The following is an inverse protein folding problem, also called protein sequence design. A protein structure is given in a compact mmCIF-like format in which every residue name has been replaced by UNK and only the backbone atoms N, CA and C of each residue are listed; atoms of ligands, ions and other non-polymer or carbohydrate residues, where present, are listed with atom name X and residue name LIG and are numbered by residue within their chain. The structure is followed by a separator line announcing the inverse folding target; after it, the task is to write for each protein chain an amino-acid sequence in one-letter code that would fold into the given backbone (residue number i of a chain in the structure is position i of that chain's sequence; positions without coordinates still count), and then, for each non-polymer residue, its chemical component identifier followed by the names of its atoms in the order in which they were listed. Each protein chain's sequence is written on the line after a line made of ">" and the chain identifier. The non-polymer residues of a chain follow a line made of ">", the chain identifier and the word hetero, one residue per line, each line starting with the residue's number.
data_IF_681953590791
#
_entry.id   IF_681953590791
#
_cell.length_a   1.000
_cell.length_b   1.000
_cell.length_c   1.000
_cell.angle_alpha   90.00
_cell.angle_beta   90.00
_cell.angle_gamma   90.00
#
_symmetry.space_group_name_H-M   'P 1'
#
loop_
_entity.id
_entity.type
_entity.pdbx_description
1 polymer ?
#
# COMPACT_ATOMS: atom_id res chain seq x y z
N UNK A 1 -24.87 -50.28 39.58
CA UNK A 1 -26.25 -49.40 40.13
C UNK A 1 -25.83 -47.59 40.26
N UNK A 2 -26.38 -46.83 39.44
CA UNK A 2 -26.59 -45.53 40.01
C UNK A 2 -25.24 -44.65 40.18
N UNK A 3 -24.92 -43.76 38.90
CA UNK A 3 -25.65 -42.31 38.68
C UNK A 3 -25.09 -41.17 39.52
N UNK A 4 -24.85 -40.44 38.80
CA UNK A 4 -24.76 -39.15 37.96
C UNK A 4 -25.77 -37.89 38.95
N UNK A 5 -24.53 -36.95 39.19
CA UNK A 5 -24.98 -35.71 39.10
C UNK A 5 -23.90 -34.76 39.93
N UNK A 6 -23.37 -34.11 39.33
CA UNK A 6 -22.80 -32.47 39.83
C UNK A 6 -22.79 -31.31 38.52
N UNK A 7 -24.03 -30.78 38.92
CA UNK A 7 -24.43 -29.45 38.47
C UNK A 7 -23.77 -28.74 39.40
N UNK A 8 -23.43 -27.36 38.83
CA UNK A 8 -23.65 -26.47 39.00
C UNK A 8 -23.98 -25.29 37.91
N UNK A 9 -25.59 -24.77 38.13
CA UNK A 9 -26.03 -23.89 37.86
C UNK A 9 -25.03 -22.44 37.26
N UNK A 10 -25.86 -22.11 35.91
CA UNK A 10 -26.17 -20.84 35.25
C UNK A 10 -27.03 -19.87 35.69
N UNK A 11 -26.38 -18.65 36.11
CA UNK A 11 -27.24 -17.73 36.51
C UNK A 11 -27.77 -16.91 35.48
N UNK A 12 -28.93 -16.93 34.99
CA UNK A 12 -30.07 -16.52 34.02
C UNK A 12 -30.25 -14.62 34.50
N UNK A 13 -29.72 -13.67 33.19
CA UNK A 13 -30.03 -12.41 33.81
C UNK A 13 -31.08 -12.52 32.06
N UNK A 14 -32.16 -12.75 31.83
CA UNK A 14 -32.87 -12.35 31.35
C UNK A 14 -34.26 -11.59 32.12
N UNK A 15 -34.75 -10.57 31.77
CA UNK A 15 -35.51 -9.80 32.37
C UNK A 15 -35.36 -8.10 32.85
N UNK A 16 -35.47 -7.48 32.01
CA UNK A 16 -36.38 -6.47 31.71
C UNK A 16 -37.29 -5.52 30.80
N UNK A 17 -38.23 -5.18 30.46
CA UNK A 17 -39.04 -4.62 29.95
C UNK A 17 -39.75 -5.56 28.90
N UNK A 18 -40.85 -6.05 29.27
CA UNK A 18 -42.21 -6.33 28.54
C UNK A 18 -43.03 -6.07 29.95
N UNK A 19 -44.38 -5.40 29.54
CA UNK A 19 -45.93 -5.00 30.10
C UNK A 19 -45.49 -3.38 30.07
N UNK A 20 -46.02 -2.34 29.82
CA UNK A 20 -47.65 -1.87 29.52
C UNK A 20 -47.51 -1.09 28.06
N UNK A 21 -48.40 -1.21 27.41
CA UNK A 21 -49.95 -1.38 27.07
C UNK A 21 -51.06 -1.73 26.04
N UNK A 22 -51.47 -2.75 26.84
CA UNK A 22 -52.72 -3.24 25.62
C UNK A 22 -53.54 -1.78 25.31
N UNK A 23 -53.82 -1.71 24.13
CA UNK A 23 -55.51 -1.21 23.97
C UNK A 23 -55.26 0.06 23.20
N UNK A 24 -55.17 0.24 21.56
CA UNK A 24 -56.31 1.28 20.78
C UNK A 24 -56.02 1.09 19.93
N UNK A 25 -57.00 1.18 19.06
CA UNK A 25 -56.77 0.66 17.33
C UNK A 25 -56.63 1.64 16.57
N UNK A 26 -56.66 1.45 15.44
CA UNK A 26 -56.43 1.42 14.27
C UNK A 26 -55.57 3.10 13.42
N UNK A 27 -54.73 2.98 12.65
CA UNK A 27 -54.59 4.14 11.72
C UNK A 27 -53.06 4.92 12.05
N UNK A 28 -52.15 4.39 12.16
CA UNK A 28 -50.73 5.58 11.59
C UNK A 28 -50.19 4.22 10.46
N UNK A 29 -50.11 4.66 9.48
CA UNK A 29 -48.78 3.96 8.84
C UNK A 29 -47.25 4.73 9.22
N UNK A 30 -46.43 3.75 9.51
CA UNK A 30 -45.35 4.40 9.34
C UNK A 30 -44.86 4.44 8.63
N UNK A 31 -44.36 5.86 8.18
CA UNK A 31 -43.61 5.75 6.71
C UNK A 31 -42.46 5.13 7.21
N UNK A 32 -42.32 4.39 7.00
CA UNK A 32 -40.73 3.65 7.04
C UNK A 32 -40.14 4.81 5.84
N UNK A 33 -38.78 5.22 6.87
CA UNK A 33 -38.06 6.33 6.58
C UNK A 33 -37.29 5.58 5.62
N UNK A 34 -37.16 5.33 4.89
CA UNK A 34 -36.21 4.75 3.63
C UNK A 34 -35.07 6.16 3.80
N UNK A 35 -34.94 5.52 5.13
CA UNK A 35 -33.00 6.68 5.29
C UNK A 35 -32.80 6.20 4.20
N UNK A 36 -32.37 6.52 2.63
CA UNK A 36 -31.36 6.32 1.84
C UNK A 36 -30.20 6.26 2.55
N UNK A 37 -29.15 5.54 2.60
CA UNK A 37 -27.52 5.94 3.20
C UNK A 37 -26.76 7.04 2.24
N UNK A 38 -26.99 8.23 3.12
CA UNK A 38 -26.29 9.59 2.58
C UNK A 38 -25.04 9.13 2.00
N UNK A 39 -24.87 8.95 0.75
CA UNK A 39 -23.69 8.74 -0.02
C UNK A 39 -22.37 10.02 0.11
N UNK A 40 -22.28 10.01 1.54
CA UNK A 40 -21.57 11.22 1.79
C UNK A 40 -20.42 11.41 3.02
N UNK A 41 -19.82 9.78 3.46
CA UNK A 41 -19.05 9.66 4.52
C UNK A 41 -17.65 9.98 3.72
N UNK A 42 -17.25 10.55 4.46
CA UNK A 42 -15.48 11.05 4.10
C UNK A 42 -14.81 9.79 4.08
N UNK A 43 -14.25 9.55 3.17
CA UNK A 43 -13.33 8.54 2.68
C UNK A 43 -12.37 8.08 4.70
N UNK A 44 -12.20 6.92 4.66
CA UNK A 44 -11.75 6.37 5.85
C UNK A 44 -10.83 7.11 5.66
N UNK A 45 -9.62 6.91 6.66
CA UNK A 45 -8.02 7.31 6.54
C UNK A 45 -7.04 6.23 6.06
N UNK A 46 -7.75 5.22 5.85
CA UNK A 46 -6.72 4.06 4.96
C UNK A 46 -7.36 3.81 3.66
N UNK A 47 -8.71 4.61 3.21
CA UNK A 47 -8.89 4.71 2.05
C UNK A 47 -8.24 5.66 1.21
N UNK A 48 -8.12 6.33 2.09
CA UNK A 48 -7.68 7.79 1.70
C UNK A 48 -5.91 7.43 1.48
N UNK A 49 -5.13 7.03 2.50
CA UNK A 49 -3.65 6.32 2.13
C UNK A 49 -3.58 5.00 1.27
N UNK A 50 -4.74 4.62 0.63
CA UNK A 50 -4.39 3.97 -0.41
C UNK A 50 -4.93 4.29 -1.73
N UNK A 51 -5.48 5.63 -1.50
CA UNK A 51 -5.63 6.30 -2.81
C UNK A 51 -4.63 7.21 -3.31
N UNK A 52 -3.86 7.86 -1.94
CA UNK A 52 -2.17 8.54 -1.99
C UNK A 52 -1.11 7.50 -2.72
N UNK A 53 -1.40 6.19 -2.43
CA UNK A 53 -0.43 5.16 -2.66
C UNK A 53 0.01 5.11 -4.04
N UNK A 54 -1.67 5.09 -4.79
CA UNK A 54 -2.02 4.39 -6.02
C UNK A 54 -1.37 5.91 -6.51
N UNK A 55 -1.40 6.83 -6.28
CA UNK A 55 -1.83 7.92 -6.74
C UNK A 55 0.23 8.61 -7.19
N UNK A 56 1.02 7.80 -6.06
CA UNK A 56 2.87 8.14 -6.83
C UNK A 56 3.15 7.79 -7.99
N UNK A 57 3.83 8.57 -8.46
CA UNK A 57 4.45 8.63 -9.72
C UNK A 57 5.44 7.11 -9.51
N UNK A 58 5.45 6.18 -10.78
CA UNK A 58 6.50 5.29 -10.86
C UNK A 58 8.05 5.51 -10.63
N UNK A 59 8.59 4.46 -9.51
CA UNK A 59 10.07 5.12 -9.47
C UNK A 59 11.04 5.13 -10.89
N UNK A 60 11.89 5.17 -10.94
CA UNK A 60 12.77 5.40 -11.90
C UNK A 60 13.56 3.87 -12.64
N UNK A 61 13.36 3.41 -11.25
CA UNK A 61 14.42 1.84 -11.30
C UNK A 61 13.09 1.18 -10.27
N UNK A 62 12.77 -0.04 -10.36
CA UNK A 62 12.21 -0.72 -9.66
C UNK A 62 13.03 -1.70 -8.93
N UNK A 63 12.29 -1.69 -7.38
CA UNK A 63 13.05 -2.92 -6.63
C UNK A 63 13.16 -4.28 -7.13
N UNK A 64 14.02 -4.83 -6.62
CA UNK A 64 13.63 -6.66 -7.21
C UNK A 64 13.40 -6.85 -5.98
N UNK A 65 12.27 -8.06 -7.22
CA UNK A 65 11.43 -8.89 -6.13
C UNK A 65 12.33 -9.63 -5.14
N UNK A 66 11.92 -9.75 -3.90
CA UNK A 66 12.73 -11.53 -3.33
C UNK A 66 12.70 -12.49 -3.56
N UNK A 67 13.67 -13.74 -3.27
CA UNK A 67 13.36 -15.02 -3.90
C UNK A 67 12.33 -15.36 -3.62
N UNK A 68 11.68 -16.12 -4.21
CA UNK A 68 10.63 -17.29 -3.30
C UNK A 68 10.89 -17.88 -2.27
N UNK A 69 10.25 -18.50 -1.16
CA UNK A 69 10.69 -19.91 -0.77
C UNK A 69 10.58 -20.87 -1.50
N UNK A 70 11.80 -21.76 -0.71
CA UNK A 70 11.61 -23.85 -1.05
C UNK A 70 10.61 -23.97 -1.67
N UNK A 71 9.36 -24.26 -0.13
CA UNK A 71 7.96 -24.47 -0.62
C UNK A 71 6.60 -24.16 -1.54
N UNK A 72 7.42 -22.63 -1.52
CA UNK A 72 6.35 -21.66 -2.88
C UNK A 72 7.28 -22.69 -4.21
N UNK A 73 7.98 -22.31 -4.31
CA UNK A 73 8.68 -23.15 -5.62
C UNK A 73 7.86 -24.28 -5.87
N UNK A 74 8.18 -25.54 -4.94
CA UNK A 74 7.73 -26.57 -5.06
C UNK A 74 6.28 -26.77 -5.22
N UNK A 75 5.18 -25.96 -4.67
CA UNK A 75 3.82 -25.36 -4.55
C UNK A 75 3.30 -25.04 -5.68
N UNK A 76 4.32 -23.99 -6.36
CA UNK A 76 4.05 -23.53 -7.96
C UNK A 76 3.98 -24.70 -8.66
N UNK A 77 4.99 -25.37 -8.86
CA UNK A 77 5.33 -26.56 -9.80
C UNK A 77 4.26 -27.87 -9.30
N UNK A 78 3.75 -28.05 -8.62
CA UNK A 78 2.82 -28.81 -7.69
C UNK A 78 1.02 -28.32 -8.37
N UNK A 79 1.45 -27.43 -7.87
CA UNK A 79 -0.13 -26.48 -8.02
C UNK A 79 -0.47 -26.88 -10.08
N UNK A 80 0.63 -26.51 -11.06
CA UNK A 80 0.23 -26.79 -12.31
C UNK A 80 0.19 -27.85 -12.83
N UNK A 81 0.59 -29.08 -11.94
CA UNK A 81 0.35 -30.47 -12.25
C UNK A 81 -0.89 -30.63 -11.72
N UNK A 82 -1.44 -30.38 -10.39
CA UNK A 82 -2.73 -30.56 -9.80
C UNK A 82 -4.06 -30.13 -10.41
N UNK A 83 -3.69 -29.04 -11.09
CA UNK A 83 -4.62 -27.93 -11.70
C UNK A 83 -5.24 -28.24 -12.99
N UNK A 84 -4.49 -29.68 -13.54
CA UNK A 84 -4.60 -30.37 -15.14
C UNK A 84 -5.35 -31.42 -14.60
N UNK A 85 -5.16 -32.00 -13.24
CA UNK A 85 -5.45 -33.52 -12.73
C UNK A 85 -7.00 -33.33 -12.79
N UNK A 86 -7.79 -34.66 -13.63
CA UNK A 86 -9.49 -34.93 -13.60
C UNK A 86 -10.30 -34.76 -11.87
N UNK A 87 -9.35 -35.66 -11.14
CA UNK A 87 -9.47 -35.66 -9.80
C UNK A 87 -10.04 -34.05 -9.28
N UNK A 88 -9.12 -33.02 -9.49
CA UNK A 88 -9.78 -31.58 -9.02
C UNK A 88 -10.89 -30.87 -10.07
N UNK A 89 -11.17 -31.74 -11.03
CA UNK A 89 -11.56 -30.59 -12.30
C UNK A 89 -12.84 -30.55 -11.58
N UNK A 90 -13.70 -30.95 -11.28
CA UNK A 90 -15.31 -31.27 -11.13
C UNK A 90 -15.54 -30.45 -9.61
N UNK A 91 -14.57 -29.55 -9.09
CA UNK A 91 -15.22 -28.59 -7.73
C UNK A 91 -15.32 -27.62 -8.41
N UNK A 92 -16.16 -26.46 -7.42
CA UNK A 92 -15.78 -25.10 -7.35
C UNK A 92 -14.86 -24.18 -7.20
N UNK A 93 -14.49 -23.37 -7.69
CA UNK A 93 -12.55 -22.91 -8.14
C UNK A 93 -12.33 -22.89 -6.46
N UNK A 94 -13.08 -22.02 -5.77
CA UNK A 94 -12.58 -21.84 -4.09
C UNK A 94 -12.22 -23.35 -3.67
N UNK A 95 -12.95 -24.24 -4.01
CA UNK A 95 -13.24 -25.33 -3.33
C UNK A 95 -11.93 -26.59 -3.75
N UNK A 96 -11.32 -26.56 -5.02
CA UNK A 96 -10.49 -26.70 -6.32
C UNK A 96 -9.28 -26.39 -5.54
N UNK A 97 -8.97 -24.67 -5.29
CA UNK A 97 -7.69 -24.44 -5.10
C UNK A 97 -7.59 -24.81 -3.46
N UNK A 98 -8.48 -24.98 -2.64
CA UNK A 98 -8.44 -25.29 -1.16
C UNK A 98 -7.63 -26.76 -1.11
N UNK A 99 -8.35 -27.94 -2.07
CA UNK A 99 -8.03 -29.17 -2.26
C UNK A 99 -6.84 -28.97 -2.60
N UNK A 100 -6.19 -28.78 -3.79
CA UNK A 100 -4.98 -28.85 -4.39
C UNK A 100 -4.26 -27.97 -2.97
N UNK A 101 -4.60 -27.11 -2.58
CA UNK A 101 -3.35 -26.33 -1.09
C UNK A 101 -3.25 -27.38 -0.28
N UNK A 102 -4.27 -28.14 0.07
CA UNK A 102 -4.16 -29.49 1.41
C UNK A 102 -3.32 -30.68 0.65
N UNK A 103 -3.62 -30.77 -0.52
CA UNK A 103 -2.54 -31.84 -1.65
C UNK A 103 -1.18 -31.47 -1.22
N UNK A 104 -1.00 -30.26 -1.89
CA UNK A 104 0.64 -30.09 -2.43
C UNK A 104 1.23 -29.79 -0.80
N UNK A 105 0.30 -29.24 0.33
CA UNK A 105 1.05 -29.06 1.68
C UNK A 105 1.44 -30.85 2.13
N UNK A 106 0.59 -32.10 1.98
CA UNK A 106 1.12 -33.21 2.01
C UNK A 106 2.27 -33.90 1.50
N UNK A 107 1.88 -33.37 0.55
CA UNK A 107 3.11 -33.61 -0.83
C UNK A 107 4.26 -33.34 0.36
N UNK A 108 4.72 -31.96 0.21
CA UNK A 108 5.73 -31.16 0.98
C UNK A 108 6.51 -32.59 1.92
N UNK A 109 5.04 -32.18 3.25
CA UNK A 109 5.50 -32.98 4.39
C UNK A 109 6.34 -34.53 3.89
N UNK A 110 5.78 -35.28 2.95
CA UNK A 110 6.40 -36.79 2.80
C UNK A 110 6.92 -36.30 1.78
N UNK A 111 8.01 -35.32 0.87
CA UNK A 111 8.87 -35.11 0.32
C UNK A 111 10.21 -35.74 0.89
N UNK A 112 11.36 -36.90 0.54
CA UNK A 112 12.45 -36.87 1.02
C UNK A 112 13.16 -35.18 1.22
N UNK A 113 14.00 -35.51 2.15
CA UNK A 113 14.76 -34.22 2.32
C UNK A 113 16.25 -34.27 1.57
N UNK A 114 16.03 -35.28 0.71
CA UNK A 114 17.56 -34.89 -0.41
C UNK A 114 16.49 -33.69 -1.79
N UNK A 115 15.60 -34.29 -1.92
CA UNK A 115 14.40 -33.24 -2.59
C UNK A 115 14.27 -32.10 -2.49
N UNK A 116 13.97 -31.83 -0.98
CA UNK A 116 13.50 -30.66 -0.67
C UNK A 116 15.06 -29.56 -0.32
N UNK A 117 16.34 -30.51 -0.39
CA UNK A 117 17.96 -29.90 -0.11
C UNK A 117 17.61 -29.11 -1.74
N UNK A 118 17.42 -29.76 -2.98
CA UNK A 118 17.36 -28.91 -3.92
C UNK A 118 16.61 -27.98 -4.25
N UNK A 119 15.12 -27.83 -4.34
CA UNK A 119 14.86 -26.74 -3.55
C UNK A 119 15.35 -25.41 -2.85
N UNK A 120 15.81 -25.88 -1.77
CA UNK A 120 16.41 -25.08 -1.08
C UNK A 120 17.53 -24.10 -1.79
N UNK A 121 19.17 -25.25 -1.95
CA UNK A 121 20.06 -24.27 -3.09
C UNK A 121 19.23 -23.63 -4.30
N UNK A 122 18.38 -24.08 -5.22
CA UNK A 122 17.69 -22.93 -5.90
C UNK A 122 17.32 -22.10 -5.41
N UNK A 123 16.63 -21.67 -3.84
CA UNK A 123 16.67 -20.53 -3.12
C UNK A 123 17.73 -19.45 -2.64
N UNK A 124 18.79 -20.55 -2.31
CA UNK A 124 20.13 -19.82 -2.22
C UNK A 124 20.82 -19.32 -3.58
N UNK A 125 20.35 -19.86 -4.49
CA UNK A 125 21.21 -19.05 -5.69
C UNK A 125 20.53 -18.19 -6.34
N UNK A 126 19.00 -18.09 -6.00
CA UNK A 126 18.19 -17.17 -6.12
C UNK A 126 18.74 -15.97 -5.32
N UNK A 127 18.50 -16.02 -3.88
CA UNK A 127 19.07 -14.85 -2.84
C UNK A 127 20.20 -14.34 -3.35
N UNK A 128 21.47 -15.21 -3.98
CA UNK A 128 22.94 -14.88 -4.12
C UNK A 128 22.37 -13.53 -5.13
N UNK A 129 22.08 -14.23 -6.23
CA UNK A 129 21.66 -13.46 -7.65
C UNK A 129 20.74 -11.84 -6.75
N UNK A 130 19.11 -12.53 -6.02
CA UNK A 130 18.42 -11.36 -5.52
C UNK A 130 19.59 -10.65 -4.55
N UNK A 131 20.35 -10.54 -4.26
CA UNK A 131 21.33 -9.68 -3.44
C UNK A 131 22.64 -8.76 -4.40
N UNK A 132 22.81 -9.25 -5.24
CA UNK A 132 23.65 -8.70 -6.37
C UNK A 132 22.85 -7.46 -6.41
N UNK A 133 21.34 -8.42 -7.71
CA UNK A 133 20.60 -7.13 -8.23
C UNK A 133 20.19 -5.80 -7.36
N UNK A 134 19.93 -6.17 -6.12
CA UNK A 134 19.45 -5.57 -4.72
C UNK A 134 20.88 -4.37 -4.91
N UNK A 135 22.19 -4.63 -4.80
CA UNK A 135 22.79 -3.83 -4.60
C UNK A 135 23.44 -2.64 -5.96
N UNK A 136 23.12 -3.91 -7.21
CA UNK A 136 22.86 -2.78 -8.26
C UNK A 136 21.85 -1.60 -8.47
N UNK A 137 20.14 -1.96 -7.68
CA UNK A 137 19.29 -1.18 -7.46
C UNK A 137 19.52 -0.20 -6.76
N UNK A 138 20.32 -0.41 -5.76
CA UNK A 138 20.70 0.54 -4.54
C UNK A 138 21.71 1.60 -4.93
N UNK A 139 22.67 1.14 -6.11
CA UNK A 139 23.94 1.97 -6.86
C UNK A 139 22.98 3.00 -8.06
N UNK A 140 21.84 2.67 -8.68
CA UNK A 140 21.00 3.03 -9.67
C UNK A 140 19.76 4.26 -9.20
N UNK A 141 19.56 3.86 -7.78
CA UNK A 141 18.51 4.34 -7.70
C UNK A 141 18.78 6.12 -7.59
N UNK A 142 18.08 6.95 -7.97
CA UNK A 142 17.93 8.70 -7.74
C UNK A 142 17.70 8.81 -6.32
N UNK A 143 17.91 10.29 -6.02
CA UNK A 143 16.99 10.86 -4.66
C UNK A 143 16.18 10.63 -4.70
N UNK A 144 15.40 11.36 -6.27
CA UNK A 144 13.83 10.94 -6.20
C UNK A 144 13.29 9.99 -5.92
N UNK A 145 14.04 8.67 -6.06
CA UNK A 145 13.40 7.68 -5.76
C UNK A 145 13.36 7.08 -4.45
N UNK A 146 14.24 7.36 -3.55
CA UNK A 146 14.65 7.56 -1.95
C UNK A 146 13.31 8.28 -1.53
N UNK A 147 13.14 10.04 -1.69
CA UNK A 147 11.46 10.24 -1.77
C UNK A 147 10.62 9.48 -1.99
N UNK A 148 10.30 9.32 -3.04
CA UNK A 148 8.90 8.21 -3.49
C UNK A 148 9.00 6.66 -2.63
N UNK A 149 9.99 6.21 -2.28
CA UNK A 149 9.87 4.70 -1.55
C UNK A 149 9.55 5.23 -0.14
N UNK A 150 10.22 6.55 0.35
CA UNK A 150 9.71 6.42 2.06
C UNK A 150 8.75 7.21 1.52
N UNK A 151 7.65 7.99 0.87
CA UNK A 151 6.38 8.34 0.96
C UNK A 151 5.03 6.74 1.05
N UNK A 152 5.94 6.09 0.09
CA UNK A 152 5.13 5.04 -0.42
C UNK A 152 5.13 3.99 0.91
N UNK A 153 6.36 3.79 1.97
CA UNK A 153 6.71 3.32 3.33
C UNK A 153 5.59 3.72 4.11
N UNK A 154 5.77 5.21 4.90
CA UNK A 154 4.60 5.65 4.98
C UNK A 154 3.64 5.43 4.95
N UNK A 155 2.62 5.35 3.67
CA UNK A 155 1.88 5.29 3.11
C UNK A 155 1.33 3.42 3.61
N UNK A 156 2.39 2.46 2.78
CA UNK A 156 1.78 0.99 3.45
C UNK A 156 1.56 1.21 5.00
N UNK A 157 2.57 1.41 5.95
CA UNK A 157 2.49 1.61 7.17
C UNK A 157 1.28 2.06 7.22
N UNK A 158 0.63 3.42 7.04
CA UNK A 158 -0.64 4.10 7.73
C UNK A 158 -1.88 2.88 7.13
N UNK A 159 -1.77 2.30 5.97
CA UNK A 159 -2.74 1.27 5.79
C UNK A 159 -2.44 -0.04 6.74
N UNK A 160 -1.77 -0.44 7.16
CA UNK A 160 -1.49 -2.03 7.68
C UNK A 160 -0.17 -1.91 8.67
N UNK A 161 -0.42 -1.44 9.98
CA UNK A 161 0.73 -1.08 10.35
C UNK A 161 1.72 -2.32 10.98
N UNK A 162 0.70 -3.16 11.02
CA UNK A 162 1.07 -4.90 11.64
C UNK A 162 1.85 -5.66 10.62
N UNK A 163 1.98 -5.19 9.62
CA UNK A 163 2.32 -5.30 8.52
C UNK A 163 3.39 -4.14 7.66
N UNK A 164 4.21 -3.62 8.56
CA UNK A 164 4.74 -2.53 7.90
C UNK A 164 6.58 -3.25 7.75
N UNK A 165 6.81 -3.25 6.82
CA UNK A 165 8.29 -3.49 5.99
C UNK A 165 9.54 -3.04 6.86
N UNK A 166 10.36 -3.19 7.08
CA UNK A 166 11.62 -2.49 7.07
C UNK A 166 11.69 -1.19 6.26
N UNK A 167 12.33 -0.57 7.13
CA UNK A 167 12.20 1.24 6.47
C UNK A 167 13.26 1.18 5.54
N UNK A 168 13.26 1.86 4.03
CA UNK A 168 13.66 2.23 2.95
C UNK A 168 15.30 2.38 3.27
N UNK A 169 16.34 2.06 2.96
CA UNK A 169 17.31 2.33 3.15
C UNK A 169 18.05 3.97 2.80
N UNK A 170 18.49 4.95 3.43
CA UNK A 170 18.75 6.05 3.33
C UNK A 170 19.68 6.01 1.79
N UNK A 171 19.90 7.28 1.12
CA UNK A 171 20.73 7.48 0.33
C UNK A 171 22.14 7.89 0.88
N UNK A 172 23.20 7.10 0.26
CA UNK A 172 24.37 7.08 0.53
C UNK A 172 24.89 9.14 0.40
N UNK A 173 24.75 8.78 -0.59
CA UNK A 173 25.13 10.50 -1.20
C UNK A 173 24.46 11.87 -0.76
N UNK A 174 23.16 11.44 0.34
CA UNK A 174 22.95 12.46 1.32
C UNK A 174 23.69 13.09 1.88
N UNK A 175 23.74 14.33 2.62
CA UNK A 175 24.35 15.03 3.54
C UNK A 175 23.43 14.49 4.93
N UNK A 176 24.91 13.85 5.89
CA UNK A 176 24.14 13.41 6.77
C UNK A 176 24.00 14.47 8.28
N UNK A 177 22.73 14.97 9.04
CA UNK A 177 23.02 15.83 9.72
C UNK A 177 23.65 15.77 10.85
N UNK A 178 24.08 17.20 11.28
CA UNK A 178 25.55 16.79 12.00
C UNK A 178 25.05 16.87 13.82
N UNK A 179 25.97 16.40 14.34
CA UNK A 179 25.59 15.95 15.64
C UNK A 179 25.35 16.97 16.27
N UNK A 180 24.11 16.88 17.24
CA UNK A 180 23.98 18.33 17.87
C UNK A 180 24.95 18.23 18.88
N UNK A 181 25.06 19.33 20.10
CA UNK A 181 25.80 19.39 21.25
C UNK A 181 25.65 18.23 22.30
N UNK A 182 24.33 18.01 22.33
CA UNK A 182 24.71 16.90 23.65
C UNK A 182 24.95 15.41 22.44
N UNK A 183 25.19 15.02 21.47
CA UNK A 183 25.70 13.72 20.84
C UNK A 183 27.15 13.81 20.83
N UNK A 184 27.25 15.08 20.91
CA UNK A 184 29.20 14.75 20.54
C UNK A 184 29.86 15.24 22.25
N UNK A 185 29.04 15.73 23.08
CA UNK A 185 29.05 15.44 23.85
C UNK A 185 29.30 14.04 24.85
N UNK A 186 28.24 13.35 24.41
CA UNK A 186 27.89 11.94 24.14
C UNK A 186 28.96 11.30 24.01
N UNK A 187 29.66 11.69 22.52
CA UNK A 187 30.14 11.02 21.66
C UNK A 187 31.60 11.21 22.57
N UNK A 188 32.20 12.28 23.01
CA UNK A 188 33.87 12.52 23.58
C UNK A 188 33.29 11.79 24.53
N UNK A 189 32.24 11.76 25.78
CA UNK A 189 32.50 10.93 26.73
C UNK A 189 32.93 9.28 26.44
N UNK A 190 31.65 9.00 25.68
CA UNK A 190 32.05 7.47 25.10
C UNK A 190 33.10 7.31 24.76
N UNK A 191 34.00 8.34 24.56
CA UNK A 191 35.39 8.00 23.75
C UNK A 191 36.61 8.07 24.81
N UNK A 192 36.21 8.54 25.93
CA UNK A 192 37.25 8.77 27.14
C UNK A 192 37.35 7.62 27.85
N UNK A 193 38.21 7.67 28.62
CA UNK A 193 38.11 5.74 29.61
C UNK A 193 37.61 5.67 30.47
N UNK A 194 37.30 4.26 30.43
CA UNK A 194 35.92 4.35 31.96
C UNK A 194 36.84 5.27 32.93
N UNK A 195 37.67 5.44 33.79
CA UNK A 195 37.35 6.06 34.89
C UNK A 195 37.36 7.60 34.58
N UNK A 196 37.52 7.99 33.40
CA UNK A 196 36.70 9.42 33.16
C UNK A 196 35.27 9.84 32.89
N UNK A 197 35.20 8.62 32.24
CA UNK A 197 33.73 8.55 32.32
C UNK A 197 33.13 8.10 33.51
N UNK A 198 33.83 7.82 34.63
CA UNK A 198 32.38 7.54 36.06
C UNK A 198 32.96 9.13 36.47
N UNK A 199 34.11 10.02 37.05
CA UNK A 199 34.20 11.32 36.84
C UNK A 199 33.22 12.11 36.22
N UNK A 200 32.82 12.03 34.85
CA UNK A 200 32.04 12.69 34.35
C UNK A 200 30.11 12.61 34.96
N UNK A 201 30.21 11.12 34.91
CA UNK A 201 29.02 10.24 35.28
C UNK A 201 28.43 10.46 36.40
N UNK A 202 29.68 10.41 37.56
CA UNK A 202 29.24 10.09 38.98
C UNK A 202 28.91 9.08 39.18
N UNK A 203 29.01 7.98 38.47
CA UNK A 203 29.19 6.92 38.97
C UNK A 203 29.66 5.57 38.11
N UNK A 204 29.88 4.58 38.38
CA UNK A 204 30.45 3.36 37.43
C UNK A 204 29.83 2.79 36.58
N UNK A 205 30.55 2.75 35.00
CA UNK A 205 29.58 2.63 34.30
C UNK A 205 30.00 0.79 33.88
N UNK A 206 30.60 -0.20 34.45
CA UNK A 206 31.09 -1.36 34.86
C UNK A 206 29.71 -2.06 35.48
N UNK A 207 29.01 -2.71 34.66
CA UNK A 207 27.99 -3.67 34.42
C UNK A 207 26.87 -2.88 34.32
N UNK A 208 26.77 -1.98 34.05
CA UNK A 208 25.23 -0.66 34.05
C UNK A 208 24.62 -1.30 32.41
N UNK A 209 23.79 -1.08 32.44
CA UNK A 209 22.93 -1.33 30.98
C UNK A 209 23.04 -0.19 30.40
N UNK A 210 23.40 -0.38 28.48
CA UNK A 210 24.00 1.45 27.99
C UNK A 210 22.88 2.26 27.78
N UNK A 211 21.86 1.72 28.78
CA UNK A 211 20.48 2.82 28.20
C UNK A 211 20.56 3.82 29.82
N UNK A 212 21.44 3.39 31.22
CA UNK A 212 21.11 3.35 32.52
C UNK A 212 22.56 4.41 32.19
N UNK A 213 23.47 4.27 31.58
CA UNK A 213 24.93 5.20 31.13
C UNK A 213 23.91 6.03 30.76
N UNK A 214 23.51 6.00 29.52
CA UNK A 214 22.96 7.26 28.22
C UNK A 214 22.04 8.09 29.86
N UNK A 215 21.18 7.72 30.38
CA UNK A 215 20.52 8.75 31.30
C UNK A 215 21.46 9.17 32.04
N UNK A 216 22.37 9.19 32.61
CA UNK A 216 23.30 9.44 33.46
C UNK A 216 24.07 10.19 32.61
N UNK A 217 24.60 10.15 31.30
CA UNK A 217 25.38 11.11 30.79
C UNK A 217 24.02 12.32 30.60
N UNK A 218 23.45 12.35 29.92
CA UNK A 218 22.04 13.21 30.00
C UNK A 218 21.89 13.85 31.17
N UNK A 219 21.72 13.48 32.61
CA UNK A 219 21.78 14.22 33.62
C UNK A 219 23.29 15.14 33.66
N UNK A 220 23.97 14.61 33.68
CA UNK A 220 25.77 15.26 33.40
C UNK A 220 25.92 16.44 32.50
N UNK A 221 25.53 16.32 31.32
CA UNK A 221 25.33 17.18 30.26
C UNK A 221 23.78 18.41 30.84
N UNK A 222 23.50 17.88 31.50
CA UNK A 222 22.48 19.03 32.17
C UNK A 222 23.05 20.03 33.50
N UNK A 223 23.65 19.18 34.07
CA UNK A 223 24.40 20.10 35.05
C UNK A 223 25.51 20.22 34.71
N UNK A 224 26.37 20.15 33.23
CA UNK A 224 27.75 21.13 32.82
C UNK A 224 27.58 22.72 32.86
N UNK A 225 28.49 23.25 33.16
CA UNK A 225 28.50 24.93 33.07
C UNK A 225 28.07 25.04 31.59
N UNK A 226 27.74 26.42 31.76
CA UNK A 226 27.30 27.24 30.54
C UNK A 226 28.49 27.62 29.20
N UNK A 227 29.58 27.41 29.53
CA UNK A 227 31.05 27.76 29.10
C UNK A 227 31.38 26.24 28.39
N UNK A 228 31.22 25.51 28.87
CA UNK A 228 31.00 24.03 28.16
C UNK A 228 30.36 23.49 27.04
N UNK A 229 29.33 24.09 27.38
CA UNK A 229 27.98 23.35 26.77
C UNK A 229 28.13 24.55 25.53
N UNK A 230 28.48 25.43 25.67
CA UNK A 230 28.80 27.07 24.54
C UNK A 230 29.21 26.22 23.60
N UNK A 231 30.77 25.26 23.60
CA UNK A 231 31.64 24.51 23.04
C UNK A 231 30.98 23.71 22.01
N UNK A 232 30.27 23.08 22.90
CA UNK A 232 29.71 22.21 21.88
C UNK A 232 28.49 22.56 20.98
N UNK A 233 27.81 23.77 21.53
CA UNK A 233 26.81 24.46 20.97
C UNK A 233 27.26 25.14 19.09
N UNK A 234 28.03 25.75 19.73
CA UNK A 234 28.95 26.78 18.53
C UNK A 234 29.53 25.58 17.56
N UNK A 235 30.02 24.70 18.15
CA UNK A 235 30.55 23.42 16.97
C UNK A 235 29.83 23.07 16.15
N UNK A 236 28.40 22.85 16.91
CA UNK A 236 26.87 22.49 16.52
C UNK A 236 26.67 23.55 15.38
N UNK A 237 26.61 24.60 15.77
CA UNK A 237 25.82 25.51 14.35
C UNK A 237 26.50 26.31 13.67
N UNK A 238 27.96 25.77 13.38
CA UNK A 238 29.18 26.30 12.28
C UNK A 238 29.07 24.72 11.37
N UNK A 239 28.84 23.37 11.80
CA UNK A 239 28.55 22.49 11.07
C UNK A 239 27.40 22.55 10.34
N UNK A 240 26.17 22.95 11.20
CA UNK A 240 25.09 22.75 11.15
C UNK A 240 24.45 23.97 9.55
N UNK A 241 25.04 25.06 9.47
CA UNK A 241 25.59 26.21 8.47
C UNK A 241 25.98 25.24 6.97
N UNK A 242 27.28 24.80 7.34
CA UNK A 242 28.03 24.00 6.46
C UNK A 242 27.05 22.58 5.78
N UNK A 243 25.97 22.25 7.05
CA UNK A 243 25.35 21.19 6.45
C UNK A 243 24.21 21.79 5.74
N UNK A 244 23.32 23.17 6.34
CA UNK A 244 22.36 23.57 5.19
C UNK A 244 22.95 23.73 3.50
N UNK A 245 24.44 24.41 3.39
CA UNK A 245 24.41 24.89 2.38
C UNK A 245 24.95 23.48 1.60
N UNK A 246 25.33 22.53 2.09
CA UNK A 246 25.72 21.08 1.53
C UNK A 246 23.99 20.44 1.45
N UNK A 247 22.93 20.94 1.90
CA UNK A 247 21.78 20.00 1.81
C UNK A 247 21.14 21.04 0.34
N UNK A 248 21.20 22.10 0.75
CA UNK A 248 20.55 23.06 -0.46
C UNK A 248 21.34 22.65 -1.80
N UNK A 249 22.70 22.13 -1.84
CA UNK A 249 23.62 21.94 -3.51
C UNK A 249 22.50 20.27 -3.58
N UNK A 250 22.63 19.59 -2.70
CA UNK A 250 22.18 18.32 -2.84
C UNK A 250 20.69 18.47 -3.38
N UNK A 251 20.07 19.08 -2.58
CA UNK A 251 18.81 19.22 -3.45
C UNK A 251 18.66 19.95 -4.98
N UNK A 252 19.35 20.73 -4.95
CA UNK A 252 19.42 21.64 -6.36
C UNK A 252 19.64 20.72 -7.52
N UNK A 253 20.81 20.33 -7.43
CA UNK A 253 21.55 19.14 -8.21
C UNK A 253 21.08 17.93 -8.80
N UNK A 254 19.95 17.11 -7.65
CA UNK A 254 19.36 16.48 -7.44
C UNK A 254 17.89 16.24 -8.12
N UNK A 255 17.37 17.34 -8.62
CA UNK A 255 16.16 18.16 -8.76
C UNK A 255 15.26 17.08 -7.81
N UNK A 256 16.03 17.29 -6.28
CA UNK A 256 14.04 16.91 -5.54
C UNK A 256 12.95 17.82 -5.13
N UNK A 257 13.42 18.99 -5.55
CA UNK A 257 12.48 19.68 -4.71
C UNK A 257 11.05 19.90 -5.74
N UNK A 258 11.84 19.96 -7.17
CA UNK A 258 10.81 19.34 -8.72
C UNK A 258 10.19 17.77 -8.36
N UNK A 259 10.78 16.63 -7.92
CA UNK A 259 10.52 15.57 -7.61
C UNK A 259 9.43 15.47 -6.44
N UNK A 260 9.48 16.35 -5.65
CA UNK A 260 8.63 15.96 -4.43
C UNK A 260 7.70 17.45 -5.18
N UNK A 261 7.19 18.38 -5.93
CA UNK A 261 7.03 18.78 -6.01
C UNK A 261 5.85 18.30 -6.68
N UNK A 262 6.06 17.65 -7.93
CA UNK A 262 5.39 16.54 -8.99
C UNK A 262 4.58 15.66 -8.00
N UNK A 263 5.64 14.82 -7.48
CA UNK A 263 4.64 13.84 -6.64
C UNK A 263 3.53 14.39 -5.21
N UNK A 264 3.47 15.66 -4.99
CA UNK A 264 2.46 16.25 -4.15
C UNK A 264 1.29 16.34 -4.95
N UNK A 265 1.47 17.54 -5.76
CA UNK A 265 0.71 17.62 -6.83
C UNK A 265 -0.03 16.46 -7.79
N UNK A 266 0.90 15.20 -7.97
CA UNK A 266 -0.13 14.01 -8.41
C UNK A 266 -0.68 13.06 -7.01
N UNK A 267 -0.67 12.56 -6.32
CA UNK A 267 -1.32 12.89 -4.35
C UNK A 267 -2.64 14.01 -4.90
N UNK A 268 -2.51 15.50 -4.77
CA UNK A 268 -3.22 16.03 -4.49
C UNK A 268 -4.35 15.74 -5.57
N UNK A 269 -4.02 16.18 -6.75
CA UNK A 269 -4.96 15.82 -8.13
C UNK A 269 -5.75 14.56 -7.72
N UNK A 270 -4.95 13.63 -7.24
CA UNK A 270 -5.95 12.37 -6.86
C UNK A 270 -6.85 12.43 -5.85
N UNK A 271 -6.36 12.92 -4.63
CA UNK A 271 -7.15 13.33 -3.43
C UNK A 271 -8.42 14.30 -3.79
N UNK A 272 -8.22 14.74 -4.42
CA UNK A 272 -9.06 16.15 -4.51
C UNK A 272 -10.68 15.82 -4.68
N UNK A 273 -11.86 16.04 -4.34
CA UNK A 273 -12.91 15.68 -5.01
C UNK A 273 -13.01 16.24 -6.01
N UNK A 274 -13.56 15.45 -6.95
CA UNK A 274 -13.54 15.21 -7.84
C UNK A 274 -15.37 16.30 -8.05
N UNK A 275 -15.16 17.74 -8.35
CA UNK A 275 -16.26 18.67 -8.64
C UNK A 275 -17.42 18.19 -10.19
N UNK A 276 -18.20 17.35 -9.27
CA UNK A 276 -19.46 16.93 -10.31
C UNK A 276 -20.13 18.19 -11.07
N UNK A 277 -19.83 18.22 -12.35
CA UNK A 277 -20.55 19.39 -13.01
C UNK A 277 -22.16 19.05 -12.60
N UNK A 278 -22.83 19.33 -12.03
CA UNK A 278 -24.45 18.86 -12.75
C UNK A 278 -24.54 19.54 -13.68
N UNK A 279 -25.05 18.73 -14.52
CA UNK A 279 -25.30 19.31 -16.05
C UNK A 279 -26.37 19.77 -15.73
N UNK A 280 -27.33 20.48 -15.29
CA UNK A 280 -28.54 21.63 -15.49
C UNK A 280 -28.97 20.71 -16.82
N UNK A 281 -29.84 19.53 -16.68
CA UNK A 281 -30.67 18.85 -17.34
C UNK A 281 -32.19 19.69 -17.83
N UNK A 282 -31.88 20.27 -18.70
CA UNK A 282 -32.76 20.98 -18.65
C UNK A 282 -34.47 20.23 -18.71
N UNK A 283 -35.30 20.62 -17.83
CA UNK A 283 -36.72 19.79 -17.72
C UNK A 283 -37.41 20.39 -19.21
N UNK A 284 -37.33 19.82 -20.36
CA UNK A 284 -38.49 19.80 -21.56
C UNK A 284 -39.60 20.17 -21.24
N UNK A 285 -40.60 21.09 -21.27
CA UNK A 285 -41.65 20.79 -20.93
C UNK A 285 -42.53 19.73 -21.51
N UNK A 286 -42.85 18.54 -20.47
CA UNK A 286 -44.15 18.03 -21.45
C UNK A 286 -45.29 18.26 -21.50
N UNK A 287 -45.14 18.38 -23.16
CA UNK A 287 -46.58 18.19 -23.87
C UNK A 287 -47.54 17.62 -23.47
N UNK A 288 -48.54 17.64 -22.88
CA UNK A 288 -49.51 16.26 -22.86
C UNK A 288 -50.20 16.29 -23.91
N UNK A 289 -50.05 15.33 -24.94
CA UNK A 289 -50.94 14.96 -25.90
C UNK A 289 -52.11 14.59 -25.42
N UNK A 290 -53.18 15.24 -25.64
CA UNK A 290 -54.58 14.42 -25.29
C UNK A 290 -54.70 13.82 -26.65
N UNK A 291 -54.67 12.38 -26.18
CA UNK A 291 -55.41 11.03 -27.50
C UNK A 291 -56.71 11.27 -27.34
N UNK A 292 -57.39 11.85 -27.65
CA UNK A 292 -58.92 11.69 -27.80
C UNK A 292 -59.09 10.28 -28.88
N UNK A 293 -59.52 9.54 -27.70
CA UNK A 293 -60.10 8.03 -28.26
C UNK A 293 -61.93 7.93 -29.22
N UNK A 294 -60.73 7.46 -30.15
CA UNK A 294 -61.60 7.26 -31.48
C UNK A 294 -61.76 5.61 -32.02
N UNK A 295 -63.44 5.10 -31.59
CA UNK A 295 -63.23 3.57 -31.81
C UNK A 295 -63.88 3.54 -33.02
N UNK A 296 -63.54 2.15 -33.83
CA UNK A 296 -64.11 1.85 -34.38
C UNK A 296 -63.55 0.64 -35.07
N UNK A 297 -63.70 -0.65 -34.60
CA UNK A 297 -64.43 -2.14 -35.14
C UNK A 297 -63.33 -2.86 -36.23
N UNK A 298 -63.37 -3.96 -36.64
CA UNK A 298 -62.46 -4.59 -37.26
C UNK A 298 -62.76 -5.25 -38.63
N UNK A 299 -61.13 -5.63 -39.15
CA UNK A 299 -61.00 -6.66 -40.11
C UNK A 299 -60.71 -6.14 -41.51
N UNK A 300 -59.47 -5.77 -42.12
CA UNK A 300 -58.49 -6.52 -43.35
C UNK A 300 -57.06 -7.08 -42.83
N UNK A 301 -57.09 -8.48 -42.95
CA UNK A 301 -56.11 -9.17 -43.44
C UNK A 301 -54.58 -8.45 -43.97
N UNK A 302 -53.60 -8.27 -43.01
CA UNK A 302 -52.40 -7.54 -44.21
C UNK A 302 -51.75 -8.39 -44.41
N UNK A 303 -51.19 -8.74 -45.47
CA UNK A 303 -50.00 -9.25 -46.01
C UNK A 303 -48.39 -9.17 -45.73
N UNK A 304 -47.60 -10.09 -45.54
CA UNK A 304 -46.03 -9.97 -45.50
C UNK A 304 -45.95 -9.60 -46.59
N UNK A 305 -44.70 -8.42 -46.71
CA UNK A 305 -44.05 -7.90 -47.51
C UNK A 305 -42.79 -8.27 -47.08
N UNK A 306 -41.53 -9.02 -47.87
CA UNK A 306 -40.23 -9.17 -47.60
C UNK A 306 -39.20 -8.04 -47.06
N UNK A 307 -37.82 -8.11 -46.44
CA UNK A 307 -36.99 -6.99 -46.80
C UNK A 307 -36.34 -7.22 -48.06
N UNK A 308 -35.94 -6.02 -48.52
CA UNK A 308 -35.39 -6.36 -50.29
C UNK A 308 -33.60 -5.21 -49.45
N UNK A 309 -32.66 -5.86 -49.24
CA UNK A 309 -31.22 -5.37 -48.89
C UNK A 309 -31.07 -4.54 -50.54
N UNK A 310 -30.73 -3.65 -50.23
CA UNK A 310 -29.50 -2.67 -51.62
C UNK A 310 -28.48 -2.40 -51.14
N UNK A 311 -27.66 -2.77 -51.43
CA UNK A 311 -26.11 -2.01 -51.14
C UNK A 311 -25.87 -1.25 -52.43
N UNK A 312 -25.49 -0.17 -52.32
CA UNK A 312 -24.93 0.62 -53.12
C UNK A 312 -24.08 2.01 -52.22
N UNK A 313 -22.68 1.88 -52.41
CA UNK A 313 -21.63 2.66 -53.01
C UNK A 313 -21.70 3.62 -54.06
N UNK A 314 -20.47 4.72 -52.66
CA UNK A 314 -19.73 6.32 -52.91
C UNK A 314 -18.99 6.77 -52.46
N UNK A 315 -18.14 6.84 -52.43
CA UNK A 315 -16.74 7.21 -53.45
C UNK A 315 -16.02 7.44 -53.03
N UNK A 316 -14.81 7.21 -54.22
CA UNK A 316 -13.30 7.02 -53.91
C UNK A 316 -12.41 8.34 -54.33
N UNK A 317 -11.07 8.03 -53.12
CA UNK A 317 -10.70 8.99 -53.57
C UNK A 317 -9.44 9.38 -52.41
N UNK A 318 -8.22 9.20 -52.41
CA UNK A 318 -7.10 10.68 -51.67
C UNK A 318 -6.85 9.52 -50.49
N UNK A 319 -5.96 8.94 -50.03
CA UNK A 319 -4.34 9.04 -50.35
C UNK A 319 -3.64 7.57 -50.45
N UNK A 320 -3.10 7.37 -51.20
CA UNK A 320 -2.19 6.16 -50.85
C UNK A 320 -0.78 6.07 -51.45
N UNK A 321 0.47 7.13 -50.71
CA UNK A 321 1.54 7.61 -50.98
C UNK A 321 2.45 8.03 -49.78
N UNK A 322 2.70 7.05 -49.20
CA UNK A 322 4.02 6.63 -48.26
C UNK A 322 4.14 5.42 -47.63
N UNK A 323 4.82 4.23 -47.87
CA UNK A 323 5.20 3.12 -47.42
C UNK A 323 6.27 2.82 -48.71
N UNK A 324 7.74 2.99 -48.30
CA UNK A 324 9.00 2.77 -49.13
C UNK A 324 10.07 3.93 -48.77
N UNK A 325 10.39 4.41 -47.73
CA UNK A 325 11.71 4.84 -47.00
C UNK A 325 12.00 4.83 -45.85
N UNK A 326 13.25 4.26 -45.54
CA UNK A 326 13.27 3.82 -44.14
C UNK A 326 12.99 2.43 -43.55
N UNK A 327 13.19 1.45 -44.44
CA UNK A 327 13.93 0.18 -44.21
C UNK A 327 14.52 -0.04 -45.64
N UNK A 328 16.12 0.79 -45.91
CA UNK A 328 17.63 0.53 -46.39
C UNK A 328 18.38 1.51 -46.02
N UNK A 329 19.08 1.53 -45.03
CA UNK A 329 20.29 1.76 -44.33
C UNK A 329 20.01 1.56 -42.74
N UNK A 330 20.63 0.05 -42.62
CA UNK A 330 21.87 -0.15 -42.13
C UNK A 330 22.01 -1.56 -43.04
N UNK A 331 22.99 -2.12 -43.72
CA UNK A 331 23.19 -2.88 -44.34
C UNK A 331 24.28 -2.09 -45.46
N UNK A 332 25.56 -2.70 -44.88
CA UNK A 332 26.66 -1.62 -45.61
C UNK A 332 27.09 -0.56 -44.99
#
# INVERSE_FOLDING_TARGET
>A
MLSVFLQPVLPVREGIYQQIVKGAPYGLRLLQTTATPSTGTAPSSIALAKKKLKALPEPSVTPPKKPTPAYILFASAQSQILSKDSAFANRDYRAKLTAISREISSRWERLPESEKKQYHAQVEKAKAQYERDYKNYLAKRTPADVLLEKKAYKLKKAIKPDRATAKPPRDANAPKAPLTSYVRFFKDVYSMSPSKQEEVIGRSTAGISPQEVSKLVAAAYKSLPESEKKKYQTAYATEAEAYKKKVAVYKRSNGIDAARAKMERAIHRATSPKKVQKKKVALRPVVKKTTAKRTSLPGIVAPQRKKIITKAAATAKSVGAKVKSITRKITK
#
